data_IF_998457105298
#
_entry.id   IF_998457105298
#
_cell.length_a   1.000
_cell.length_b   1.000
_cell.length_c   1.000
_cell.angle_alpha   90.00
_cell.angle_beta   90.00
_cell.angle_gamma   90.00
#
_symmetry.space_group_name_H-M   'P 1'
#
loop_
_entity.id
_entity.type
_entity.pdbx_description
1 polymer ?
#
# COMPACT_ATOMS: atom_id res chain seq x y z
N UNK A 1 7.25 -8.84 14.97
CA UNK A 1 6.33 -9.14 14.28
C UNK A 1 5.72 -10.39 13.27
N UNK A 2 4.30 -10.56 12.88
CA UNK A 2 4.81 -11.40 12.46
C UNK A 2 4.10 -10.77 10.73
N UNK A 3 4.20 -10.03 10.57
CA UNK A 3 3.40 -8.76 9.61
C UNK A 3 2.87 -10.03 8.27
N UNK A 4 4.31 -10.69 7.91
CA UNK A 4 4.32 -11.22 6.33
C UNK A 4 3.45 -12.51 6.60
N UNK A 5 3.26 -12.69 8.19
CA UNK A 5 1.97 -14.34 8.42
C UNK A 5 0.57 -13.08 8.20
N UNK A 6 0.13 -12.11 8.47
CA UNK A 6 -0.95 -11.86 8.66
C UNK A 6 -1.24 -11.59 7.40
N UNK A 7 -0.83 -11.27 6.33
CA UNK A 7 -1.03 -11.10 4.79
C UNK A 7 -1.31 -12.62 4.16
N UNK A 8 -1.29 -13.45 4.67
CA UNK A 8 -0.92 -14.53 4.29
C UNK A 8 -2.22 -15.85 4.65
N UNK A 9 -2.71 -14.77 6.10
CA UNK A 9 -4.19 -15.00 6.42
C UNK A 9 -4.84 -15.63 5.84
N UNK A 10 -5.56 -17.10 5.84
CA UNK A 10 -6.91 -17.37 5.16
C UNK A 10 -8.37 -16.80 4.94
N UNK A 11 -8.49 -15.44 6.17
CA UNK A 11 -9.41 -14.86 6.10
C UNK A 11 -9.64 -13.71 5.02
N UNK A 12 -8.50 -13.13 4.40
CA UNK A 12 -8.77 -12.55 3.76
C UNK A 12 -7.81 -12.65 2.18
N UNK A 13 -7.20 -13.56 2.52
CA UNK A 13 -6.52 -14.19 0.98
C UNK A 13 -6.74 -14.25 -0.30
N UNK A 14 -8.42 -14.25 -0.42
CA UNK A 14 -9.04 -14.30 -1.74
C UNK A 14 -10.15 -13.23 -1.83
N UNK A 15 -9.87 -12.18 -0.79
CA UNK A 15 -10.58 -11.02 -1.20
C UNK A 15 -10.14 -10.33 -2.67
N UNK A 16 -11.01 -9.37 -3.08
CA UNK A 16 -10.45 -8.97 -4.64
C UNK A 16 -9.76 -9.31 -5.70
N UNK A 17 -10.59 -10.59 -5.93
CA UNK A 17 -9.96 -11.66 -6.97
C UNK A 17 -10.35 -11.37 -8.30
N UNK A 18 -11.56 -10.94 -8.64
CA UNK A 18 -12.46 -9.91 -9.38
C UNK A 18 -12.58 -8.52 -9.16
N UNK A 19 -12.82 -7.72 -10.48
CA UNK A 19 -12.92 -6.22 -10.61
C UNK A 19 -14.18 -6.23 -9.45
N UNK A 20 -14.60 -7.23 -9.59
CA UNK A 20 -16.31 -7.06 -8.58
C UNK A 20 -15.90 -6.28 -7.18
N UNK A 21 -16.45 -5.39 -6.14
CA UNK A 21 -16.24 -4.77 -5.09
C UNK A 21 -16.53 -6.06 -4.04
N UNK A 22 -15.94 -7.37 -4.00
CA UNK A 22 -16.39 -8.48 -3.36
C UNK A 22 -15.51 -8.45 -2.08
N UNK A 23 -15.91 -8.63 -1.14
CA UNK A 23 -15.34 -8.59 0.43
C UNK A 23 -15.56 -10.10 0.75
N UNK A 24 -16.66 -10.67 0.39
CA UNK A 24 -16.92 -11.84 0.83
C UNK A 24 -17.82 -11.82 2.39
N UNK A 25 -18.57 -10.60 2.25
CA UNK A 25 -19.36 -10.66 3.57
C UNK A 25 -20.91 -10.16 3.40
N UNK A 26 -21.39 -10.36 2.20
CA UNK A 26 -22.31 -10.19 1.81
C UNK A 26 -22.83 -11.53 0.58
N UNK A 27 -24.01 -12.43 1.09
CA UNK A 27 -24.58 -13.02 0.60
C UNK A 27 -25.22 -12.62 -1.40
N UNK A 28 -24.33 -12.71 -2.45
CA UNK A 28 -24.99 -12.63 -3.75
C UNK A 28 -26.54 -12.87 -3.74
N UNK A 29 -27.25 -13.48 -3.45
CA UNK A 29 -28.44 -14.07 -3.40
C UNK A 29 -29.30 -13.12 -2.53
N UNK A 30 -30.17 -12.85 -3.38
CA UNK A 30 -31.14 -11.68 -2.40
C UNK A 30 -32.35 -12.11 -1.40
N UNK A 31 -32.64 -13.30 -2.26
CA UNK A 31 -33.34 -14.28 -1.00
C UNK A 31 -32.73 -14.64 0.34
N UNK A 32 -31.45 -14.68 0.33
CA UNK A 32 -31.19 -15.02 1.56
C UNK A 32 -30.54 -14.14 2.44
N UNK A 33 -31.51 -12.56 2.40
CA UNK A 33 -31.44 -11.59 2.87
C UNK A 33 -32.43 -11.64 3.83
N UNK A 34 -33.51 -12.31 2.95
CA UNK A 34 -34.83 -12.27 4.31
C UNK A 34 -35.10 -13.81 4.85
N UNK A 35 -34.08 -14.49 4.50
CA UNK A 35 -34.09 -15.85 5.14
C UNK A 35 -32.97 -15.32 6.37
N UNK A 36 -31.93 -15.28 6.77
CA UNK A 36 -31.30 -14.66 7.33
C UNK A 36 -32.51 -13.42 8.39
N UNK A 37 -32.96 -12.22 8.12
CA UNK A 37 -33.87 -12.00 8.53
C UNK A 37 -34.82 -12.68 9.61
N UNK A 38 -35.35 -13.99 8.91
CA UNK A 38 -36.44 -14.58 9.95
C UNK A 38 -36.06 -15.51 10.57
N UNK A 39 -34.17 -16.30 10.24
CA UNK A 39 -33.70 -16.50 11.26
C UNK A 39 -33.12 -16.65 12.81
N UNK A 40 -32.80 -14.63 12.46
CA UNK A 40 -32.92 -13.86 13.31
C UNK A 40 -31.56 -13.36 13.22
N UNK A 41 -30.89 -13.74 12.17
CA UNK A 41 -29.61 -13.12 11.72
C UNK A 41 -29.77 -11.72 11.44
N UNK A 42 -28.79 -10.69 11.69
CA UNK A 42 -28.28 -9.14 11.25
C UNK A 42 -27.70 -9.37 9.63
N UNK A 43 -27.17 -9.83 9.66
CA UNK A 43 -25.57 -10.35 8.51
C UNK A 43 -25.17 -11.85 8.25
N UNK A 44 -25.06 -11.93 6.99
CA UNK A 44 -24.45 -13.28 6.62
C UNK A 44 -22.91 -12.82 7.17
N UNK A 45 -22.68 -11.82 7.39
CA UNK A 45 -21.58 -11.47 7.85
C UNK A 45 -20.62 -12.44 9.39
N UNK A 46 -22.07 -12.63 10.00
CA UNK A 46 -21.67 -13.59 11.15
C UNK A 46 -21.58 -14.64 11.39
N UNK A 47 -21.80 -15.33 10.06
CA UNK A 47 -21.64 -17.01 9.79
C UNK A 47 -20.44 -16.83 9.16
N UNK A 48 -19.87 -16.00 8.20
CA UNK A 48 -18.40 -16.38 7.72
C UNK A 48 -17.70 -16.79 8.42
N UNK A 49 -17.12 -16.74 9.93
CA UNK A 49 -16.30 -17.47 10.53
C UNK A 49 -16.29 -19.25 10.51
N UNK A 50 -18.23 -19.54 10.56
CA UNK A 50 -18.42 -20.87 10.70
C UNK A 50 -18.75 -21.87 8.92
N UNK A 51 -18.73 -20.89 8.03
CA UNK A 51 -19.16 -21.53 6.67
C UNK A 51 -18.15 -20.87 5.75
N UNK A 52 -17.39 -20.04 6.02
CA UNK A 52 -16.28 -19.10 4.98
C UNK A 52 -17.42 -18.05 3.89
N UNK A 53 -16.53 -17.42 3.52
CA UNK A 53 -17.07 -16.57 2.51
C UNK A 53 -17.85 -16.55 1.20
N UNK A 54 -19.02 -16.13 0.80
CA UNK A 54 -19.70 -15.93 -0.29
C UNK A 54 -19.42 -15.54 -1.46
N UNK A 55 -17.49 -15.52 -1.60
CA UNK A 55 -17.70 -15.01 -2.91
C UNK A 55 -18.56 -15.14 -4.03
N UNK A 56 -18.58 -13.93 -5.09
CA UNK A 56 -19.64 -14.25 -6.23
C UNK A 56 -18.72 -14.85 -7.43
N UNK A 57 -17.27 -14.88 -7.69
CA UNK A 57 -16.21 -15.36 -8.15
C UNK A 57 -16.38 -16.88 -8.53
N UNK A 58 -16.43 -17.35 -7.06
CA UNK A 58 -16.52 -18.57 -6.29
C UNK A 58 -17.96 -19.69 -6.96
N UNK A 59 -18.99 -18.40 -7.13
CA UNK A 59 -20.38 -19.21 -7.79
C UNK A 59 -20.68 -18.80 -9.12
N UNK A 60 -20.02 -18.11 -9.69
CA UNK A 60 -19.70 -17.73 -11.20
C UNK A 60 -19.03 -19.19 -11.88
N UNK A 61 -17.75 -19.26 -11.20
CA UNK A 61 -16.95 -20.72 -11.67
C UNK A 61 -17.94 -21.86 -11.14
N UNK A 62 -19.08 -22.00 -10.14
CA UNK A 62 -20.33 -22.82 -10.41
C UNK A 62 -21.40 -23.03 -11.46
N UNK A 63 -21.28 -21.89 -12.12
CA UNK A 63 -22.24 -21.40 -12.96
C UNK A 63 -23.25 -20.51 -12.68
N UNK A 64 -23.43 -19.87 -11.52
CA UNK A 64 -24.26 -19.67 -10.50
C UNK A 64 -23.76 -18.25 -10.63
N UNK A 65 -25.11 -17.17 -11.13
CA UNK A 65 -24.94 -15.98 -11.40
C UNK A 65 -26.28 -15.15 -11.19
N UNK A 66 -26.20 -14.16 -9.93
CA UNK A 66 -27.73 -14.08 -8.98
C UNK A 66 -27.82 -12.56 -9.86
N UNK A 67 -27.25 -11.88 -10.43
CA UNK A 67 -27.11 -10.59 -10.89
C UNK A 67 -27.63 -10.98 -12.61
N UNK A 68 -27.00 -11.32 -13.31
CA UNK A 68 -27.09 -11.54 -14.80
C UNK A 68 -28.50 -12.78 -14.95
N UNK A 69 -29.48 -12.53 -15.57
CA UNK A 69 -30.84 -12.88 -16.37
C UNK A 69 -30.10 -14.79 -17.52
N UNK A 70 -28.50 -14.67 -17.08
CA UNK A 70 -27.92 -15.73 -18.27
C UNK A 70 -28.72 -17.13 -17.76
N UNK A 71 -29.48 -17.72 -18.39
CA UNK A 71 -29.64 -19.09 -17.97
C UNK A 71 -28.84 -20.32 -18.28
N UNK A 72 -27.38 -20.30 -18.54
CA UNK A 72 -27.13 -21.30 -18.97
C UNK A 72 -25.93 -21.68 -18.38
N UNK A 73 -25.64 -22.20 -16.96
CA UNK A 73 -24.66 -22.27 -16.21
C UNK A 73 -23.60 -22.75 -16.67
N UNK A 74 -23.20 -23.29 -17.94
CA UNK A 74 -22.21 -23.96 -18.21
C UNK A 74 -21.05 -22.82 -19.10
N UNK A 75 -21.96 -22.02 -20.12
CA UNK A 75 -21.34 -20.69 -20.33
C UNK A 75 -20.96 -19.97 -19.22
N UNK A 76 -21.73 -19.73 -18.14
CA UNK A 76 -21.38 -18.93 -17.12
C UNK A 76 -20.00 -19.51 -16.38
N UNK A 77 -19.87 -20.52 -15.91
CA UNK A 77 -18.69 -21.53 -15.73
C UNK A 77 -17.46 -21.44 -16.76
N UNK A 78 -17.87 -21.38 -17.85
CA UNK A 78 -16.56 -21.96 -19.01
C UNK A 78 -15.95 -20.28 -18.92
N UNK A 79 -17.21 -19.56 -18.95
CA UNK A 79 -16.47 -17.76 -19.08
C UNK A 79 -15.58 -17.87 -18.01
N UNK A 80 -15.66 -17.60 -16.98
CA UNK A 80 -14.68 -17.23 -15.78
C UNK A 80 -14.06 -17.98 -14.92
N UNK A 81 -13.77 -19.75 -15.04
CA UNK A 81 -12.79 -20.82 -14.73
C UNK A 81 -11.27 -20.21 -15.08
N UNK A 82 -11.42 -19.79 -16.45
CA UNK A 82 -9.66 -19.37 -16.60
C UNK A 82 -9.46 -17.92 -16.23
N UNK A 83 -10.37 -17.01 -16.22
CA UNK A 83 -10.22 -15.81 -15.74
C UNK A 83 -9.97 -15.96 -14.01
N UNK A 84 -10.69 -16.41 -12.94
CA UNK A 84 -10.41 -16.37 -11.92
C UNK A 84 -9.59 -17.23 -11.39
N UNK A 85 -8.87 -18.00 -12.06
CA UNK A 85 -8.14 -19.01 -11.66
C UNK A 85 -6.55 -18.33 -12.24
N UNK A 86 -6.53 -17.65 -13.25
CA UNK A 86 -5.25 -16.25 -13.47
C UNK A 86 -5.21 -16.07 -12.56
N UNK A 87 -6.39 -14.50 -12.13
CA UNK A 87 -6.48 -13.86 -11.02
C UNK A 87 -6.02 -14.51 -9.81
N UNK A 88 -6.48 -15.78 -9.57
CA UNK A 88 -5.89 -16.35 -8.17
C UNK A 88 -4.26 -16.52 -8.45
N UNK A 89 -3.77 -17.22 -9.36
CA UNK A 89 -2.38 -17.20 -9.33
C UNK A 89 -1.27 -16.24 -9.13
N UNK A 90 -2.21 -14.91 -9.66
CA UNK A 90 -1.54 -13.56 -9.86
C UNK A 90 -1.49 -13.21 -8.57
N UNK A 91 -2.62 -13.06 -7.78
CA UNK A 91 -2.87 -12.37 -6.12
C UNK A 91 -2.58 -13.26 -5.47
N UNK A 92 -1.90 -14.66 -5.25
CA UNK A 92 -0.93 -15.37 -4.38
C UNK A 92 0.36 -15.14 -4.54
N UNK A 93 1.21 -14.89 -6.21
CA UNK A 93 2.60 -14.51 -5.89
C UNK A 93 2.11 -13.35 -5.63
N UNK A 94 1.67 -12.25 -5.75
CA UNK A 94 1.82 -10.94 -5.56
C UNK A 94 1.70 -10.67 -3.43
N UNK A 95 0.43 -11.37 -3.33
CA UNK A 95 0.98 -11.42 -1.80
C UNK A 95 2.08 -12.57 -1.39
N UNK A 96 2.41 -13.10 -2.03
CA UNK A 96 3.88 -13.87 -1.43
C UNK A 96 5.34 -13.20 -1.62
N UNK A 97 5.31 -12.38 -2.79
CA UNK A 97 6.05 -11.70 -2.23
C UNK A 97 5.64 -10.58 -1.87
N UNK A 98 4.90 -10.01 -1.47
CA UNK A 98 4.66 -8.70 -0.59
C UNK A 98 4.76 -9.33 0.95
N UNK A 99 4.58 -10.95 1.01
CA UNK A 99 5.15 -11.20 2.24
C UNK A 99 6.63 -10.99 2.64
N UNK A 100 7.27 -11.67 1.73
CA UNK A 100 8.57 -11.31 1.22
C UNK A 100 9.14 -10.33 1.76
N UNK A 101 8.56 -8.77 1.51
CA UNK A 101 8.94 -7.73 1.36
C UNK A 101 8.53 -7.31 2.55
N UNK A 102 7.71 -7.73 3.22
CA UNK A 102 7.44 -7.68 4.71
C UNK A 102 7.94 -8.14 5.66
N UNK A 103 9.22 -9.50 5.51
CA UNK A 103 9.99 -10.04 6.03
C UNK A 103 10.79 -9.39 6.20
N UNK A 104 11.53 -8.75 5.11
CA UNK A 104 13.00 -8.24 4.88
C UNK A 104 12.85 -6.45 5.27
N UNK A 105 11.56 -6.04 5.96
CA UNK A 105 11.58 -4.81 6.35
C UNK A 105 11.39 -5.04 7.87
N UNK A 106 10.84 -6.39 8.43
CA UNK A 106 10.78 -6.88 9.77
C UNK A 106 12.72 -7.04 10.22
N UNK A 107 13.02 -7.28 9.55
CA UNK A 107 14.71 -7.66 9.89
C UNK A 107 15.50 -6.14 9.62
N UNK A 108 14.31 -4.58 9.39
CA UNK A 108 15.19 -3.47 9.30
C UNK A 108 15.72 -3.08 7.65
N UNK A 109 15.27 -4.37 6.47
CA UNK A 109 16.41 -4.26 5.33
C UNK A 109 15.32 -3.77 4.17
N UNK A 110 15.50 -3.16 3.15
CA UNK A 110 14.67 -2.84 2.22
C UNK A 110 14.93 -4.36 1.20
N UNK A 111 13.66 -5.23 0.54
CA UNK A 111 14.40 -5.88 -0.59
C UNK A 111 14.78 -5.05 -1.42
N UNK A 112 15.15 -5.81 -2.33
CA UNK A 112 15.83 -5.55 -3.52
C UNK A 112 14.39 -5.71 -4.46
N UNK A 113 14.83 -4.43 -5.44
CA UNK A 113 14.03 -3.99 -6.65
C UNK A 113 14.55 -3.96 -8.46
N UNK A 114 13.88 -4.29 -9.24
CA UNK A 114 14.63 -4.53 -10.31
C UNK A 114 15.21 -3.69 -10.91
N UNK A 115 16.67 -3.80 -11.13
CA UNK A 115 17.50 -2.52 -11.86
C UNK A 115 17.24 -1.88 -13.35
N UNK A 116 15.75 -2.17 -13.49
CA UNK A 116 15.17 -1.54 -14.89
C UNK A 116 14.62 -0.53 -14.12
N UNK A 117 14.07 -0.22 -12.63
CA UNK A 117 13.73 0.85 -12.40
C UNK A 117 14.91 1.93 -11.70
N UNK A 118 14.16 3.11 -12.37
CA UNK A 118 15.47 4.25 -11.95
C UNK A 118 15.12 4.71 -10.54
N UNK A 119 15.74 4.27 -10.08
CA UNK A 119 15.55 4.33 -8.05
C UNK A 119 16.58 4.99 -7.82
N UNK A 120 16.66 6.10 -6.71
CA UNK A 120 17.46 6.55 -6.01
C UNK A 120 18.01 5.55 -5.07
N UNK A 121 19.85 5.67 -4.85
CA UNK A 121 20.25 4.97 -4.12
C UNK A 121 19.82 5.43 -2.41
N UNK A 122 19.72 4.58 -1.55
CA UNK A 122 19.52 4.91 0.12
C UNK A 122 21.17 5.25 0.44
N UNK A 123 21.20 6.42 0.92
CA UNK A 123 22.60 7.03 1.36
C UNK A 123 22.68 6.73 2.50
N UNK A 124 21.96 7.11 3.77
CA UNK A 124 22.04 7.17 5.15
C UNK A 124 20.79 7.07 5.49
N UNK A 125 19.71 6.92 5.77
CA UNK A 125 18.59 6.44 6.22
C UNK A 125 17.99 5.29 5.84
N UNK A 126 17.84 4.40 7.21
CA UNK A 126 17.54 3.14 7.03
C UNK A 126 15.85 3.04 7.73
N UNK A 127 15.23 1.81 6.98
CA UNK A 127 14.18 1.36 7.83
C UNK A 127 14.68 0.94 9.06
N UNK A 128 13.99 0.93 11.09
CA UNK A 128 14.18 0.93 11.84
C UNK A 128 13.45 0.41 12.84
N UNK A 129 11.82 0.14 12.47
CA UNK A 129 11.15 -0.55 12.74
C UNK A 129 9.75 -0.74 11.54
N UNK A 130 9.35 -2.17 11.91
CA UNK A 130 8.12 -2.17 10.93
C UNK A 130 6.85 -3.30 11.71
N UNK A 131 5.81 -2.43 11.93
CA UNK A 131 4.80 -3.24 12.84
C UNK A 131 3.44 -3.09 12.19
N UNK A 132 2.50 -4.09 12.54
CA UNK A 132 1.31 -3.92 12.31
C UNK A 132 0.59 -3.02 12.87
N UNK A 133 -0.53 -2.17 12.47
CA UNK A 133 -1.51 -0.86 12.79
C UNK A 133 -2.85 -1.61 12.65
N UNK A 134 -3.56 -0.44 13.63
CA UNK A 134 -4.99 -1.06 13.47
C UNK A 134 -5.26 0.18 12.98
N UNK A 135 -6.72 0.51 11.98
CA UNK A 135 -7.67 1.43 11.46
C UNK A 135 -7.64 2.51 12.24
N UNK A 136 -8.29 2.29 13.79
CA UNK A 136 -8.26 3.64 14.72
C UNK A 136 -7.30 4.23 15.25
N UNK A 137 -5.74 3.10 14.90
CA UNK A 137 -4.87 4.20 15.85
C UNK A 137 -4.19 4.76 14.25
N UNK A 138 -5.03 4.69 13.00
CA UNK A 138 -4.63 5.43 11.74
C UNK A 138 -5.56 6.94 12.48
N UNK A 139 -6.48 6.30 12.70
CA UNK A 139 -7.72 7.51 12.58
C UNK A 139 -7.14 8.83 13.81
N UNK A 140 -6.49 8.25 15.12
CA UNK A 140 -5.98 9.24 15.95
C UNK A 140 -4.83 9.42 15.55
N UNK A 141 -4.01 9.54 14.33
CA UNK A 141 -3.07 10.09 14.14
C UNK A 141 -3.60 11.88 13.42
N UNK A 142 -2.66 12.79 13.78
CA UNK A 142 -3.32 14.20 13.28
C UNK A 142 -2.87 14.32 11.60
N UNK A 143 -1.50 13.36 11.47
CA UNK A 143 -0.86 13.55 9.94
C UNK A 143 -2.00 12.75 9.08
N UNK A 144 -2.96 12.15 9.40
CA UNK A 144 -3.21 11.49 8.44
C UNK A 144 -5.10 11.60 8.04
N UNK A 145 -5.42 12.84 8.80
CA UNK A 145 -6.75 13.09 8.45
C UNK A 145 -7.20 13.60 7.40
N UNK A 146 -6.66 14.16 6.52
CA UNK A 146 -6.69 14.46 5.23
C UNK A 146 -7.17 12.97 4.23
N UNK A 147 -5.99 12.23 4.40
CA UNK A 147 -6.10 10.74 3.80
C UNK A 147 -8.13 10.26 4.33
N UNK A 148 -8.19 10.25 5.61
CA UNK A 148 -9.31 10.08 5.75
C UNK A 148 -10.76 11.03 5.32
N UNK A 149 -10.57 12.25 5.09
CA UNK A 149 -11.27 13.23 5.04
C UNK A 149 -11.70 13.08 3.13
N UNK A 150 -10.52 12.70 2.42
CA UNK A 150 -10.34 12.27 1.20
C UNK A 150 -11.25 10.73 0.72
N UNK A 151 -11.16 10.31 2.24
CA UNK A 151 -12.11 8.64 1.52
C UNK A 151 -11.36 8.09 0.75
N UNK A 152 -9.95 7.82 1.05
CA UNK A 152 -8.65 7.36 0.23
C UNK A 152 -8.29 5.99 0.98
N UNK A 153 -8.72 6.24 2.66
CA UNK A 153 -8.42 4.84 3.07
C UNK A 153 -10.10 4.18 4.21
N UNK A 154 -10.20 3.18 3.82
CA UNK A 154 -11.05 2.07 4.54
C UNK A 154 -11.01 1.45 5.66
N UNK A 155 -11.96 1.19 6.57
CA UNK A 155 -11.79 0.35 7.78
C UNK A 155 -11.06 -0.96 7.15
N UNK A 156 -11.49 -1.61 6.24
CA UNK A 156 -11.31 -2.89 5.47
C UNK A 156 -9.65 -3.06 5.06
N UNK A 157 -9.32 -2.11 4.61
CA UNK A 157 -7.90 -1.82 4.66
C UNK A 157 -6.89 -2.37 4.94
N UNK A 158 -5.61 -2.81 5.38
CA UNK A 158 -4.25 -3.24 5.78
C UNK A 158 -3.72 -2.18 6.08
N UNK A 159 -3.58 -2.17 7.69
CA UNK A 159 -2.24 -0.80 8.31
C UNK A 159 -1.12 -1.32 8.87
N UNK A 160 -0.24 -0.60 8.49
CA UNK A 160 1.65 -1.13 8.82
C UNK A 160 1.97 0.94 9.54
N UNK A 161 2.60 0.15 10.08
CA UNK A 161 3.57 1.79 10.77
C UNK A 161 5.02 1.15 10.66
N UNK A 162 5.82 2.04 9.78
CA UNK A 162 7.00 1.82 9.38
C UNK A 162 7.58 2.97 10.14
N UNK A 163 9.03 3.26 10.58
CA UNK A 163 9.96 4.16 11.25
C UNK A 163 11.30 3.81 10.08
N UNK A 164 11.70 4.92 9.89
CA UNK A 164 13.01 5.23 9.35
C UNK A 164 13.44 6.47 10.12
N UNK A 165 15.28 6.39 10.21
CA UNK A 165 16.11 6.86 11.46
C UNK A 165 16.66 7.00 10.71
N UNK A 166 17.32 8.26 10.84
CA UNK A 166 19.12 8.52 10.24
C UNK A 166 19.63 9.65 11.29
N UNK A 167 20.52 8.96 12.01
CA UNK A 167 21.39 9.76 13.22
C UNK A 167 19.62 10.11 13.97
N UNK A 168 19.58 11.18 14.68
CA UNK A 168 19.16 11.98 15.41
C UNK A 168 17.34 11.95 14.78
N UNK A 169 17.05 12.20 13.60
CA UNK A 169 16.17 12.12 12.88
C UNK A 169 14.97 10.74 12.54
N UNK A 170 14.06 10.80 12.99
CA UNK A 170 13.04 9.80 12.85
C UNK A 170 11.38 10.06 12.79
N UNK A 171 11.42 9.29 11.51
CA UNK A 171 10.33 9.42 10.26
C UNK A 171 9.54 8.22 10.68
N UNK A 172 8.23 8.94 11.06
CA UNK A 172 7.07 7.53 11.20
C UNK A 172 6.30 7.45 10.24
N UNK A 173 6.03 6.69 9.42
CA UNK A 173 5.01 6.28 8.46
C UNK A 173 3.90 5.18 8.68
N UNK A 174 2.74 5.77 8.47
CA UNK A 174 1.82 4.89 8.13
C UNK A 174 1.84 4.40 6.60
N UNK A 175 1.27 3.04 6.91
CA UNK A 175 1.46 2.63 5.48
C UNK A 175 -0.08 1.54 5.36
N UNK A 176 -1.00 2.41 4.13
CA UNK A 176 -1.79 1.35 4.08
C UNK A 176 -2.04 0.56 2.59
N UNK A 177 -2.27 -0.92 2.65
CA UNK A 177 -2.10 -1.92 1.60
C UNK A 177 -3.78 -2.36 1.87
N UNK A 178 -3.73 -1.75 0.39
CA UNK A 178 -5.15 -2.30 -0.34
C UNK A 178 -5.38 -3.75 -0.86
N UNK A 179 -6.84 -4.16 -0.83
CA UNK A 179 -6.36 -5.53 -0.82
C UNK A 179 -6.61 -5.60 -2.55
N UNK A 180 -6.04 -4.42 -3.53
CA UNK A 180 -6.17 -5.25 -4.79
C UNK A 180 -4.85 -4.84 -4.58
N UNK A 181 -3.57 -4.65 -3.93
CA UNK A 181 -1.78 -4.96 -4.40
C UNK A 181 -2.09 -5.92 -5.26
N UNK A 182 -1.04 -5.77 -6.29
CA UNK A 182 -0.19 -4.58 -6.42
C UNK A 182 -0.45 -3.65 -7.77
N UNK A 183 -2.33 -3.93 -8.01
CA UNK A 183 -2.84 -3.04 -8.77
C UNK A 183 -2.72 -1.39 -8.56
N UNK A 184 -3.11 -1.35 -7.27
CA UNK A 184 -3.10 -0.08 -6.44
C UNK A 184 -2.38 -0.39 -5.09
N UNK A 185 -1.33 1.29 -5.36
CA UNK A 185 -0.03 0.95 -4.89
C UNK A 185 -0.31 1.66 -3.32
N UNK A 186 0.43 1.20 -2.62
CA UNK A 186 0.24 1.66 -0.92
C UNK A 186 0.44 2.79 -0.68
N UNK A 187 -0.75 3.37 0.07
CA UNK A 187 -0.85 4.87 0.48
C UNK A 187 -0.08 4.93 1.30
N UNK A 188 1.15 6.10 1.87
CA UNK A 188 1.89 6.38 2.70
C UNK A 188 1.11 7.96 3.51
N UNK A 189 1.18 8.31 5.12
CA UNK A 189 1.22 9.23 5.44
C UNK A 189 2.29 9.43 6.04
N UNK A 190 2.99 10.39 6.28
CA UNK A 190 4.30 10.85 7.38
C UNK A 190 4.62 11.66 8.32
N UNK A 191 5.15 11.40 8.96
CA UNK A 191 5.25 12.79 10.19
C UNK A 191 7.16 12.25 10.61
N UNK A 192 7.57 13.21 10.37
CA UNK A 192 9.35 13.95 10.53
C UNK A 192 9.16 14.09 12.53
N UNK A 193 9.60 13.42 13.03
CA UNK A 193 10.06 13.77 14.70
C UNK A 193 11.89 14.42 14.19
N UNK A 194 11.90 15.46 14.36
CA UNK A 194 13.46 15.87 14.48
C UNK A 194 13.45 17.01 15.44
N UNK A 195 14.38 17.42 16.58
CA UNK A 195 14.86 18.22 17.03
C UNK A 195 13.59 18.48 17.97
N UNK A 196 12.20 17.63 18.72
CA UNK A 196 11.59 18.03 19.81
C UNK A 196 10.47 18.57 18.66
N UNK A 197 10.66 18.80 17.13
CA UNK A 197 9.27 18.96 16.72
C UNK A 197 8.98 17.90 15.53
N UNK A 198 7.76 18.39 15.20
CA UNK A 198 7.15 17.42 14.33
C UNK A 198 6.88 17.83 13.36
N UNK A 199 7.30 17.49 11.60
CA UNK A 199 7.04 17.91 10.68
C UNK A 199 5.80 16.95 10.04
N UNK A 200 4.53 17.12 9.59
CA UNK A 200 3.65 16.45 8.75
C UNK A 200 2.87 17.31 7.66
N UNK A 201 2.39 16.17 6.84
CA UNK A 201 1.99 17.49 5.63
C UNK A 201 1.44 18.45 5.94
N UNK A 202 0.55 18.48 6.75
CA UNK A 202 -0.58 19.88 7.06
C UNK A 202 0.35 20.99 7.57
N UNK A 203 1.54 20.68 8.31
CA UNK A 203 2.38 21.46 8.60
C UNK A 203 3.55 22.37 8.01
N UNK A 204 4.35 21.29 6.78
CA UNK A 204 5.62 21.08 6.35
C UNK A 204 5.17 20.75 4.69
N UNK A 205 5.09 21.94 3.98
CA UNK A 205 5.07 21.67 2.37
C UNK A 205 6.27 20.46 2.06
N UNK A 206 7.16 20.55 2.45
CA UNK A 206 7.86 19.31 2.36
C UNK A 206 8.00 17.99 2.74
N UNK A 207 7.50 17.73 3.59
CA UNK A 207 6.87 16.27 4.34
C UNK A 207 5.90 15.76 3.19
N UNK A 208 4.60 17.44 2.78
CA UNK A 208 3.39 17.26 1.07
C UNK A 208 4.16 16.60 0.12
N UNK A 209 5.03 17.52 -0.04
CA UNK A 209 5.87 17.23 -1.27
C UNK A 209 6.43 15.80 -1.91
N UNK A 210 6.87 15.51 -0.36
CA UNK A 210 7.56 13.57 -0.15
C UNK A 210 6.51 12.96 -0.47
N UNK A 211 5.46 12.79 0.67
CA UNK A 211 4.15 12.37 0.79
C UNK A 211 3.31 12.03 -0.91
N UNK A 212 3.73 13.25 -1.36
CA UNK A 212 2.48 13.27 -3.01
C UNK A 212 3.71 12.19 -4.14
N UNK A 213 5.00 12.62 -3.78
CA UNK A 213 5.91 12.06 -4.72
C UNK A 213 5.71 10.32 -4.23
N UNK A 214 5.69 10.20 -3.10
CA UNK A 214 5.65 8.75 -2.83
C UNK A 214 4.55 7.94 -3.25
N UNK A 215 2.89 9.02 -3.56
CA UNK A 215 1.89 8.13 -3.34
C UNK A 215 1.55 8.44 -4.76
N UNK A 216 2.10 8.95 -5.51
CA UNK A 216 1.72 9.31 -7.06
C UNK A 216 2.69 8.88 -7.81
N UNK A 217 3.85 8.79 -7.91
CA UNK A 217 5.24 8.25 -9.09
C UNK A 217 5.06 6.98 -9.66
N UNK A 218 4.06 6.13 -9.10
CA UNK A 218 4.22 4.66 -9.03
C UNK A 218 2.78 4.57 -10.63
N UNK A 219 3.34 4.28 -11.71
CA UNK A 219 2.28 3.67 -13.02
C UNK A 219 2.22 2.19 -12.94
N UNK A 220 1.15 1.89 -11.74
CA UNK A 220 0.50 -0.07 -12.01
C UNK A 220 0.55 -0.34 -13.91
N UNK A 221 1.50 -0.35 -14.34
CA UNK A 221 1.20 -1.22 -15.54
C UNK A 221 0.50 -2.39 -15.94
N UNK A 222 -0.76 -2.42 -16.87
CA UNK A 222 -1.79 -3.28 -16.84
C UNK A 222 -0.79 -5.00 -17.85
N UNK A 223 0.73 -5.55 -17.06
CA UNK A 223 0.95 -6.45 -17.22
C UNK A 223 2.62 -6.87 -16.97
N UNK A 224 3.43 -5.93 -16.34
CA UNK A 224 4.23 -6.03 -15.46
C UNK A 224 4.18 -6.91 -14.18
N UNK A 225 4.98 -7.61 -12.87
CA UNK A 225 5.13 -7.83 -11.85
C UNK A 225 5.48 -6.33 -11.23
N UNK A 226 4.46 -6.03 -10.77
CA UNK A 226 4.83 -4.74 -9.93
C UNK A 226 4.60 -5.12 -8.49
N UNK A 227 5.07 -6.46 -7.70
CA UNK A 227 5.13 -7.03 -6.43
C UNK A 227 5.72 -6.34 -5.95
N UNK A 228 7.02 -5.45 -6.20
CA UNK A 228 8.13 -5.13 -5.58
C UNK A 228 8.12 -3.50 -4.99
N UNK A 229 6.60 -2.96 -5.82
CA UNK A 229 6.09 -1.61 -5.31
C UNK A 229 6.69 -0.84 -3.84
N UNK A 230 6.20 -1.82 -3.04
CA UNK A 230 6.31 -1.76 -1.85
C UNK A 230 7.95 -1.17 -1.31
N UNK A 231 8.73 -2.06 -1.78
CA UNK A 231 10.25 -1.59 -1.61
C UNK A 231 10.58 -0.90 -2.44
N UNK A 232 10.12 -0.85 -3.52
CA UNK A 232 10.59 0.65 -4.58
C UNK A 232 9.71 1.65 -3.78
N UNK A 233 8.89 1.86 -2.90
CA UNK A 233 8.21 3.32 -2.07
C UNK A 233 9.00 3.10 -0.81
N UNK A 234 9.73 2.42 -0.08
CA UNK A 234 10.64 2.20 0.52
C UNK A 234 11.47 3.33 0.48
N UNK A 235 12.17 2.35 -0.54
CA UNK A 235 13.86 3.19 -1.31
C UNK A 235 13.58 4.55 -1.65
N UNK A 236 12.43 5.14 -2.43
CA UNK A 236 12.53 6.48 -2.44
C UNK A 236 11.85 6.90 -1.21
N UNK A 237 11.00 6.48 -0.37
CA UNK A 237 11.21 7.56 0.98
C UNK A 237 12.32 7.74 1.68
N UNK A 238 13.21 6.74 2.18
CA UNK A 238 14.24 6.56 2.67
C UNK A 238 15.32 7.71 1.71
N UNK A 239 15.51 7.60 0.26
CA UNK A 239 16.76 8.56 -0.58
C UNK A 239 15.68 10.26 -0.11
N UNK A 240 14.15 10.06 0.13
CA UNK A 240 13.66 11.46 -0.08
C UNK A 240 14.09 12.32 1.22
N UNK A 241 13.95 11.33 2.34
CA UNK A 241 14.33 11.69 4.33
C UNK A 241 16.15 12.32 4.08
N UNK A 242 16.87 11.32 3.02
CA UNK A 242 18.20 11.77 3.27
C UNK A 242 18.31 13.46 2.47
N UNK A 243 17.61 13.69 1.22
CA UNK A 243 17.60 14.84 0.27
C UNK A 243 17.25 15.75 1.41
N UNK A 244 16.12 15.34 2.06
CA UNK A 244 15.56 16.63 3.30
C UNK A 244 16.20 16.88 3.49
N UNK A 245 16.88 16.06 4.83
CA UNK A 245 17.59 16.22 5.96
C UNK A 245 18.92 17.38 5.40
N UNK A 246 19.56 16.83 4.21
CA UNK A 246 20.91 17.19 3.85
C UNK A 246 20.74 18.61 3.04
N UNK A 247 19.18 19.06 2.82
CA UNK A 247 19.29 20.02 2.18
C UNK A 247 18.73 21.06 3.15
N UNK A 248 18.04 20.37 3.95
CA UNK A 248 17.16 21.93 5.38
C UNK A 248 18.36 21.85 6.35
N UNK A 249 19.03 20.77 6.92
CA UNK A 249 20.42 20.65 7.66
C UNK A 249 21.83 20.61 7.58
N UNK A 250 22.16 21.01 6.35
CA UNK A 250 23.50 21.14 5.97
C UNK A 250 24.77 20.50 7.46
N UNK A 251 24.59 21.32 8.40
CA UNK A 251 24.96 21.46 9.33
C UNK A 251 25.52 19.98 10.17
N UNK A 252 24.48 19.61 10.04
CA UNK A 252 23.94 18.48 10.88
C UNK A 252 24.20 17.01 9.93
N UNK A 253 23.96 16.95 8.74
CA UNK A 253 24.11 15.70 7.75
C UNK A 253 24.50 16.34 6.73
N UNK A 254 26.46 14.95 6.83
CA UNK A 254 27.04 15.76 5.50
C UNK A 254 25.54 15.27 4.18
N UNK A 255 26.49 16.11 2.92
CA UNK A 255 25.80 15.40 1.72
C UNK A 255 26.36 14.18 1.19
N UNK A 256 25.43 13.22 1.09
CA UNK A 256 25.83 12.50 0.26
C UNK A 256 25.18 12.11 -0.78
N UNK A 257 23.76 13.08 -1.37
CA UNK A 257 23.08 13.04 -2.36
C UNK A 257 23.47 14.21 -3.15
N UNK A 258 23.24 13.65 -4.52
CA UNK A 258 23.68 14.18 -5.81
C UNK A 258 22.57 15.81 -6.41
N UNK A 259 22.65 16.88 -5.62
CA UNK A 259 21.21 17.49 -6.34
C UNK A 259 22.04 19.17 -6.98
N UNK A 260 22.00 19.57 -7.75
CA UNK A 260 21.89 20.84 -8.31
C UNK A 260 21.95 22.10 -7.49
N UNK A 261 20.67 22.27 -6.87
CA UNK A 261 20.21 23.14 -5.87
C UNK A 261 19.31 22.87 -4.89
N UNK A 262 19.75 23.37 -3.97
CA UNK A 262 18.90 22.94 -2.93
C UNK A 262 17.58 23.55 -2.57
N UNK A 263 17.28 24.72 -3.20
CA UNK A 263 16.08 24.82 -3.29
C UNK A 263 16.23 25.95 -4.84
N UNK A 264 14.45 25.72 -5.32
CA UNK A 264 14.75 26.72 -6.27
C UNK A 264 13.15 27.06 -6.72
N UNK A 265 12.88 28.16 -7.18
CA UNK A 265 11.90 28.80 -7.57
C UNK A 265 10.62 29.66 -6.19
N UNK A 266 10.06 30.42 -6.69
CA UNK A 266 9.22 31.21 -5.72
C UNK A 266 8.97 30.20 -4.38
N UNK A 267 8.57 28.73 -4.41
CA UNK A 267 8.11 28.19 -3.44
C UNK A 267 9.04 27.93 -2.37
N UNK A 268 10.55 27.55 -3.05
CA UNK A 268 11.46 26.90 -2.43
C UNK A 268 11.89 26.03 -2.26
N UNK A 269 10.48 25.36 -3.80
CA UNK A 269 11.01 23.54 -3.87
C UNK A 269 12.65 23.09 -3.62
N UNK A 270 12.48 21.82 -3.28
CA UNK A 270 13.32 21.22 -2.80
C UNK A 270 13.46 19.74 -4.24
N UNK A 271 14.71 19.21 -4.31
CA UNK A 271 14.26 18.37 -5.47
C UNK A 271 14.17 17.06 -5.34
N UNK A 272 12.83 16.58 -5.02
CA UNK A 272 12.11 15.08 -4.77
C UNK A 272 12.51 14.16 -5.96
N UNK A 273 12.53 14.45 -6.95
CA UNK A 273 12.55 13.92 -8.25
C UNK A 273 13.71 13.17 -8.56
N UNK A 274 14.05 12.31 -9.04
CA UNK A 274 15.10 11.63 -9.06
C UNK A 274 15.09 11.00 -10.12
N UNK A 275 16.65 11.08 -11.04
CA UNK A 275 16.44 10.76 -12.85
C UNK A 275 18.04 10.21 -13.20
N UNK A 276 17.89 9.28 -13.57
CA UNK A 276 19.13 8.29 -13.77
C UNK A 276 19.83 8.98 -14.99
N UNK A 277 20.36 9.96 -14.72
CA UNK A 277 21.73 10.85 -15.70
C UNK A 277 22.98 10.21 -15.21
N UNK A 278 24.02 9.45 -15.86
CA UNK A 278 25.01 9.33 -14.96
C UNK A 278 24.79 8.64 -13.56
N UNK A 279 25.28 9.22 -12.71
CA UNK A 279 25.40 8.80 -11.39
C UNK A 279 23.95 9.01 -10.80
N UNK A 280 22.90 9.78 -11.38
CA UNK A 280 21.82 9.94 -10.68
C UNK A 280 21.90 11.42 -10.09
N UNK A 281 20.63 11.82 -10.40
CA UNK A 281 20.55 13.40 -9.70
C UNK A 281 18.75 13.56 -9.43
N UNK A 282 18.90 14.23 -8.34
CA UNK A 282 17.83 15.02 -7.86
C UNK A 282 17.32 16.10 -8.31
N UNK A 283 16.41 16.25 -8.77
CA UNK A 283 15.91 17.31 -9.63
C UNK A 283 14.53 18.20 -9.26
N UNK A 284 13.86 19.13 -9.13
CA UNK A 284 12.44 19.97 -8.98
C UNK A 284 11.65 19.50 -9.91
N UNK A 285 12.06 18.89 -11.50
CA UNK A 285 11.17 18.77 -12.61
C UNK A 285 11.12 17.06 -12.81
#
# INVERSE_FOLDING_TARGET
>A
ANTASEILCGESVLSGLTDDDDDGRECPNPAVSYQLKRAGFTSFAQLVPEIGHPYRWAQRVCGTDFLTQQTNSSQIANSNVETVVKSLFKSLHARYDLAKQMQMLEQNMVSEVPASLDLPPILGSAPSKWSSATYHQFCQAEFTQHQIEEELVSSTDTFYSLRVSRDNAILEAFVVIKKYYPEVAPIFALCLNFEKKKHHSLNCEDIREIERVINTSWTTGSGKESSWLLAAQVTYLCSCLDMFLETTFPAKFSQKTSFIWSSCGRNRRRPFKYKKMGTGLFTQY
#
